data_IF_400061751091
#
_entry.id   IF_400061751091
#
_cell.length_a   1.000
_cell.length_b   1.000
_cell.length_c   1.000
_cell.angle_alpha   90.00
_cell.angle_beta   90.00
_cell.angle_gamma   90.00
#
_symmetry.space_group_name_H-M   'P 1'
#
loop_
_entity.id
_entity.type
_entity.pdbx_description
1 polymer ?
#
# COMPACT_ATOMS: atom_id res chain seq x y z
N UNK A 1 -1.04 0.44 -3.20
CA UNK A 1 -1.87 1.16 -3.89
C UNK A 1 -3.05 1.73 -4.52
N UNK A 2 -4.29 1.87 -3.91
CA UNK A 2 -5.38 1.93 -4.48
C UNK A 2 -5.75 2.83 -4.35
N UNK A 3 -5.50 4.15 -5.41
CA UNK A 3 -6.13 5.43 -5.62
C UNK A 3 -7.70 5.99 -6.42
N UNK A 4 -8.51 5.25 -6.34
CA UNK A 4 -10.05 5.21 -7.18
C UNK A 4 -9.72 6.70 -8.38
N UNK A 5 -8.67 6.10 -9.53
CA UNK A 5 -8.16 6.76 -10.64
C UNK A 5 -7.77 7.46 -10.56
N UNK A 6 -6.83 8.22 -9.67
CA UNK A 6 -6.38 9.47 -8.77
C UNK A 6 -7.13 10.68 -9.72
N UNK A 7 -8.36 10.52 -9.58
CA UNK A 7 -9.07 11.51 -9.77
C UNK A 7 -10.61 12.14 -8.33
N UNK A 8 -10.65 10.65 -7.65
CA UNK A 8 -11.32 10.84 -6.37
C UNK A 8 -10.85 11.96 -5.83
N UNK A 9 -12.06 12.83 -5.58
CA UNK A 9 -11.57 14.67 -4.58
C UNK A 9 -10.76 14.27 -2.95
N UNK A 10 -10.49 13.01 -2.66
CA UNK A 10 -10.03 12.89 -1.57
C UNK A 10 -8.75 12.25 -1.76
N UNK A 11 -7.91 12.30 -3.35
CA UNK A 11 -6.86 12.08 -3.67
C UNK A 11 -6.36 13.59 -3.79
N UNK A 12 -7.03 14.83 -4.34
CA UNK A 12 -6.94 15.82 -4.88
C UNK A 12 -5.09 16.38 -3.94
N UNK A 13 -4.56 16.57 -2.88
CA UNK A 13 -3.91 16.81 -2.33
C UNK A 13 -2.34 15.50 -2.58
N UNK A 14 -2.98 14.65 -2.70
CA UNK A 14 -1.75 13.66 -3.07
C UNK A 14 -1.83 13.47 -4.57
N UNK A 15 0.48 13.66 -4.69
CA UNK A 15 0.92 13.09 -6.04
C UNK A 15 0.91 11.84 -5.87
N UNK A 16 0.04 10.84 -6.69
CA UNK A 16 0.04 9.22 -6.17
C UNK A 16 1.15 9.27 -7.12
N UNK A 17 2.15 9.84 -8.25
CA UNK A 17 3.20 8.94 -8.60
C UNK A 17 5.07 9.37 -7.39
N UNK A 18 4.77 10.28 -7.00
CA UNK A 18 5.26 11.15 -6.15
C UNK A 18 5.34 10.29 -5.18
N UNK A 19 4.06 10.19 -4.03
CA UNK A 19 3.92 8.95 -2.92
C UNK A 19 4.55 7.41 -3.60
N UNK A 20 4.03 7.09 -4.62
CA UNK A 20 4.98 5.89 -5.18
C UNK A 20 6.15 5.51 -5.25
N UNK A 21 6.59 6.41 -5.64
CA UNK A 21 8.27 6.49 -5.97
C UNK A 21 8.55 6.73 -4.39
N UNK A 22 8.57 7.63 -3.50
CA UNK A 22 8.84 7.78 -2.53
C UNK A 22 9.11 6.36 -1.20
N UNK A 23 7.89 5.93 -1.51
CA UNK A 23 7.50 4.45 -0.73
C UNK A 23 8.21 3.36 -1.57
N UNK A 24 9.01 3.65 -2.65
CA UNK A 24 9.25 2.34 -3.14
C UNK A 24 11.59 2.86 -3.00
N UNK A 25 11.26 3.80 -2.87
CA UNK A 25 12.75 4.39 -2.74
C UNK A 25 13.27 4.52 -0.86
N UNK A 26 12.47 5.45 -0.40
CA UNK A 26 12.38 5.63 1.08
C UNK A 26 12.20 4.46 2.00
N UNK A 27 11.58 3.63 1.61
CA UNK A 27 10.77 2.83 2.68
C UNK A 27 11.06 1.42 2.91
N UNK A 28 11.14 0.39 3.68
CA UNK A 28 11.84 -1.23 3.73
C UNK A 28 10.51 -1.53 2.83
N UNK A 29 10.33 -1.67 1.56
CA UNK A 29 9.18 -2.15 1.14
C UNK A 29 10.12 -2.75 -0.51
N UNK A 30 9.49 -4.39 -0.87
CA UNK A 30 10.27 -5.09 -1.65
C UNK A 30 10.05 -4.25 -3.04
N UNK A 31 8.60 -4.12 -3.45
CA UNK A 31 8.32 -2.99 -4.49
C UNK A 31 7.00 -2.64 -4.01
N UNK A 32 6.22 -1.40 -4.98
CA UNK A 32 5.36 -0.61 -5.16
C UNK A 32 4.01 -0.54 -6.14
N UNK A 33 2.93 -1.15 -6.08
CA UNK A 33 2.52 -0.49 -7.22
C UNK A 33 0.78 -0.02 -7.06
N UNK A 34 0.54 0.90 -8.13
CA UNK A 34 -0.53 1.37 -7.95
C UNK A 34 -1.66 0.55 -8.77
N UNK A 35 -2.72 0.82 -8.01
CA UNK A 35 -4.03 0.23 -8.86
C UNK A 35 -5.22 1.01 -9.00
N UNK A 36 -5.77 1.87 -10.01
CA UNK A 36 -6.92 2.82 -10.33
C UNK A 36 -8.04 2.55 -9.14
N UNK A 37 -8.34 0.99 -9.40
CA UNK A 37 -9.33 0.66 -8.41
C UNK A 37 -8.99 -0.40 -7.76
N UNK A 38 -8.58 -1.13 -7.20
CA UNK A 38 -8.01 -2.40 -6.52
C UNK A 38 -9.64 -2.69 -6.27
N UNK A 39 -10.87 -2.51 -5.56
CA UNK A 39 -12.23 -2.96 -5.37
C UNK A 39 -12.64 -2.95 -6.59
N UNK A 40 -12.85 -2.88 -8.34
CA UNK A 40 -13.58 -3.03 -8.86
C UNK A 40 -13.19 -4.91 -9.35
N UNK A 41 -13.81 -5.11 -9.69
CA UNK A 41 -13.84 -6.75 -10.60
C UNK A 41 -12.09 -6.97 -11.66
N UNK A 42 -11.78 -6.14 -12.12
CA UNK A 42 -10.37 -6.20 -12.68
C UNK A 42 -9.21 -5.84 -11.33
N UNK A 43 -9.05 -5.27 -10.25
CA UNK A 43 -8.90 -5.15 -9.01
C UNK A 43 -8.61 -6.33 -8.29
N UNK A 44 -9.54 -6.95 -8.12
CA UNK A 44 -9.99 -8.20 -7.61
C UNK A 44 -9.01 -9.30 -8.59
N UNK A 45 -9.23 -9.24 -9.98
CA UNK A 45 -8.04 -10.13 -10.56
C UNK A 45 -6.62 -10.41 -9.98
N UNK A 46 -6.28 -8.69 -10.28
CA UNK A 46 -4.69 -8.83 -10.25
C UNK A 46 -4.17 -8.52 -8.79
N UNK A 47 -5.17 -7.86 -7.62
CA UNK A 47 -4.76 -8.69 -6.29
C UNK A 47 -4.63 -10.17 -5.77
N UNK A 48 -5.77 -11.23 -6.50
CA UNK A 48 -5.73 -12.37 -6.85
C UNK A 48 -4.34 -13.44 -7.21
N UNK A 49 -3.76 -12.72 -8.18
CA UNK A 49 -2.80 -12.89 -8.85
C UNK A 49 -1.63 -12.58 -7.65
N UNK A 50 -1.49 -11.48 -7.13
CA UNK A 50 -0.18 -10.88 -6.71
C UNK A 50 -0.18 -11.75 -5.33
N UNK A 51 -1.39 -12.71 -4.60
CA UNK A 51 -1.31 -12.44 -3.97
C UNK A 51 -0.97 -14.49 -4.07
N UNK A 52 -1.17 -15.07 -5.03
CA UNK A 52 -0.21 -15.55 -5.09
C UNK A 52 1.48 -16.59 -4.66
N UNK A 53 1.48 -15.14 -4.67
CA UNK A 53 3.06 -15.37 -3.72
C UNK A 53 3.07 -15.38 -2.06
N UNK A 54 1.91 -15.34 -1.22
CA UNK A 54 1.46 -16.18 -0.25
C UNK A 54 2.77 -14.75 0.72
N UNK A 55 2.67 -13.43 0.43
CA UNK A 55 3.41 -13.11 1.25
C UNK A 55 2.71 -11.39 1.99
N UNK A 56 2.89 -10.83 2.77
CA UNK A 56 2.09 -10.11 3.61
C UNK A 56 2.30 -9.08 2.48
N UNK A 57 0.85 -8.06 2.62
CA UNK A 57 1.07 -7.12 2.12
C UNK A 57 0.49 -5.23 2.66
N UNK A 58 0.82 -4.61 2.32
CA UNK A 58 0.28 -3.51 2.94
C UNK A 58 -0.12 -3.02 1.37
N UNK A 59 -1.55 -2.21 2.16
CA UNK A 59 -2.13 -1.67 1.03
C UNK A 59 -3.28 0.20 1.59
N UNK A 60 -2.02 1.15 1.05
CA UNK A 60 -2.78 2.01 0.97
C UNK A 60 -3.77 2.98 0.16
N UNK A 61 -5.34 2.80 0.99
CA UNK A 61 -5.92 3.09 -0.04
C UNK A 61 -7.18 3.59 1.20
N UNK A 62 -8.59 3.08 0.91
CA UNK A 62 -9.83 3.87 1.58
C UNK A 62 -9.79 3.77 3.10
N UNK A 63 -10.64 3.58 4.06
CA UNK A 63 -11.14 3.35 5.47
C UNK A 63 -10.38 1.93 6.00
N UNK A 64 -9.68 2.05 6.81
CA UNK A 64 -9.16 0.20 7.11
C UNK A 64 -10.15 -1.05 7.15
N UNK A 65 -11.26 -0.66 7.67
CA UNK A 65 -12.42 -1.56 7.54
C UNK A 65 -12.97 -1.97 6.69
N UNK A 66 -13.68 -1.26 5.75
CA UNK A 66 -13.92 -0.97 3.97
C UNK A 66 -12.52 -2.03 3.29
N UNK A 67 -11.48 -2.39 3.54
CA UNK A 67 -10.15 -2.65 3.57
C UNK A 67 -10.21 -4.28 3.01
N UNK A 68 -10.03 -4.35 4.51
CA UNK A 68 -10.74 -5.69 5.16
C UNK A 68 -12.28 -6.71 4.65
N UNK A 69 -12.76 -5.72 5.04
CA UNK A 69 -14.27 -6.07 4.26
C UNK A 69 -14.07 -6.56 2.30
N UNK A 70 -13.41 -6.10 2.07
CA UNK A 70 -13.61 -5.76 0.40
C UNK A 70 -12.51 -7.22 0.04
N UNK A 71 -11.45 -7.01 1.12
CA UNK A 71 -10.06 -8.21 0.90
C UNK A 71 -10.21 -9.67 1.18
N UNK A 72 -10.89 -9.63 2.17
CA UNK A 72 -10.93 -10.86 2.68
C UNK A 72 -10.93 -12.26 2.06
N UNK A 73 -12.16 -12.26 0.56
CA UNK A 73 -12.36 -13.28 0.52
C UNK A 73 -10.99 -13.71 -0.97
N UNK A 74 -10.48 -12.44 -1.03
CA UNK A 74 -9.28 -12.76 -2.19
C UNK A 74 -8.28 -12.79 -1.01
N UNK A 75 -8.02 -12.90 0.00
CA UNK A 75 -6.65 -13.43 1.03
C UNK A 75 -7.50 -14.97 1.42
N UNK A 76 -8.52 -15.25 1.70
CA UNK A 76 -9.17 -16.40 1.88
C UNK A 76 -8.99 -17.57 0.65
N UNK A 77 -9.33 -16.87 -0.23
CA UNK A 77 -8.72 -18.19 -1.42
C UNK A 77 -7.50 -18.38 -1.62
N UNK A 78 -6.23 -17.79 -0.99
CA UNK A 78 -4.86 -17.97 -1.23
C UNK A 78 -4.62 -18.87 0.48
N UNK A 79 -5.48 -19.00 1.19
CA UNK A 79 -5.02 -19.70 2.72
C UNK A 79 -4.29 -18.47 3.45
N UNK A 80 -4.72 -17.31 3.35
CA UNK A 80 -4.30 -16.16 3.86
C UNK A 80 -5.27 -15.83 4.72
N UNK A 81 -5.04 -14.78 6.35
CA UNK A 81 -6.06 -14.57 6.96
C UNK A 81 -5.56 -12.82 6.93
N UNK A 82 -6.53 -12.08 6.29
CA UNK A 82 -6.58 -10.84 6.03
C UNK A 82 -6.10 -9.97 7.26
N UNK A 83 -6.78 -10.67 8.45
CA UNK A 83 -5.91 -9.56 9.46
C UNK A 83 -4.50 -9.72 9.99
N UNK A 84 -4.11 -11.16 10.05
CA UNK A 84 -2.92 -11.14 9.87
C UNK A 84 -1.92 -10.75 8.67
N UNK A 85 -2.71 -10.88 7.49
CA UNK A 85 -1.08 -10.99 6.59
C UNK A 85 -1.33 -9.73 5.72
N UNK A 86 -2.21 -8.55 5.99
CA UNK A 86 -2.51 -7.19 5.51
C UNK A 86 -2.79 -6.04 6.45
N UNK A 87 -1.93 -5.22 5.99
CA UNK A 87 -1.73 -4.02 6.85
C UNK A 87 -2.55 -2.96 5.98
N UNK A 88 -3.66 -2.60 6.06
CA UNK A 88 -4.35 -1.68 5.60
C UNK A 88 -3.42 -0.13 6.02
N UNK A 89 -3.53 0.87 5.20
CA UNK A 89 -3.41 1.88 5.68
C UNK A 89 -4.48 2.92 4.76
N UNK A 90 -4.95 3.77 5.62
CA UNK A 90 -6.20 5.04 5.36
C UNK A 90 -5.09 6.35 4.46
N UNK A 91 -4.89 6.57 3.26
CA UNK A 91 -4.64 7.69 2.52
C UNK A 91 -5.49 8.52 2.17
N UNK A 92 -6.87 8.47 2.52
CA UNK A 92 -7.43 9.53 1.92
C UNK A 92 -7.61 10.90 3.12
N UNK A 93 -7.73 12.12 2.13
CA UNK A 93 -7.71 13.59 2.13
C UNK A 93 -5.91 13.83 2.72
N UNK A 94 -5.06 13.01 2.44
CA UNK A 94 -4.01 13.08 2.89
C UNK A 94 -2.65 13.89 1.77
N UNK A 95 -2.07 14.75 2.00
CA UNK A 95 -0.89 14.77 0.93
C UNK A 95 -0.14 13.95 0.84
N UNK A 96 0.59 13.95 0.02
CA UNK A 96 1.76 13.11 -0.19
C UNK A 96 2.95 12.68 1.24
N UNK A 97 3.39 13.97 1.43
CA UNK A 97 4.15 13.57 2.68
C UNK A 97 3.32 12.93 3.76
N UNK A 98 2.04 13.45 4.29
CA UNK A 98 1.57 12.81 5.12
C UNK A 98 1.15 11.25 4.71
N UNK A 99 0.78 10.97 3.61
CA UNK A 99 0.76 9.32 3.15
C UNK A 99 1.92 8.70 3.09
N UNK A 100 2.71 9.24 2.73
CA UNK A 100 4.39 8.47 3.19
C UNK A 100 5.03 8.23 4.65
N UNK A 101 4.14 9.20 5.31
CA UNK A 101 4.90 9.26 6.77
C UNK A 101 3.97 8.24 7.28
N UNK A 102 2.69 8.17 6.59
CA UNK A 102 1.54 7.19 7.21
C UNK A 102 2.24 5.73 7.13
N UNK A 103 2.21 5.46 5.87
CA UNK A 103 2.97 4.52 5.87
C UNK A 103 4.52 3.85 6.16
N UNK A 104 4.99 4.94 6.48
CA UNK A 104 6.46 4.54 7.02
C UNK A 104 6.29 4.24 8.68
N UNK A 105 5.22 4.90 9.13
CA UNK A 105 4.27 4.44 10.72
C UNK A 105 3.85 3.36 10.72
N UNK A 106 3.13 2.52 9.82
CA UNK A 106 2.63 1.49 9.71
C UNK A 106 3.39 0.40 9.59
N UNK A 107 4.30 0.89 8.81
CA UNK A 107 6.10 -0.39 8.44
C UNK A 107 6.27 -0.55 10.18
N UNK A 108 6.75 0.53 10.46
CA UNK A 108 7.96 0.58 11.78
C UNK A 108 7.28 -0.23 12.78
N UNK A 109 5.56 -0.09 13.21
CA UNK A 109 4.90 -0.64 13.75
C UNK A 109 5.03 -2.51 13.39
N UNK A 110 5.24 -2.29 12.28
CA UNK A 110 5.96 -3.94 12.10
C UNK A 110 7.20 -4.26 12.66
N UNK A 111 7.64 -3.43 12.99
CA UNK A 111 9.57 -3.33 13.36
C UNK A 111 10.43 -3.61 11.78
N UNK A 112 9.51 -2.71 10.90
CA UNK A 112 10.28 -2.74 9.54
C UNK A 112 10.74 -1.55 9.24
N UNK A 113 11.73 -1.03 9.63
CA UNK A 113 12.41 0.34 9.40
C UNK A 113 13.04 0.21 8.57
N UNK A 114 13.06 1.67 7.54
CA UNK A 114 13.98 1.81 6.59
C UNK A 114 15.73 1.48 7.04
N UNK A 115 16.55 0.80 6.48
CA UNK A 115 17.84 0.65 6.94
C UNK A 115 18.53 2.12 6.20
N UNK A 116 19.35 2.86 7.14
CA UNK A 116 20.22 4.44 6.92
C UNK A 116 20.77 4.38 5.32
N UNK A 117 20.69 5.18 4.52
CA UNK A 117 21.06 5.19 3.27
C UNK A 117 22.38 4.28 3.42
N UNK A 118 22.97 3.77 2.36
CA UNK A 118 24.52 2.93 2.43
C UNK A 118 25.11 4.22 2.60
N UNK A 119 25.94 4.69 3.12
CA UNK A 119 26.60 5.57 2.81
C UNK A 119 27.55 6.05 1.94
N UNK A 120 27.12 6.69 1.17
CA UNK A 120 27.72 6.88 0.21
C UNK A 120 29.23 8.33 0.04
N UNK A 121 29.94 7.26 0.01
CA UNK A 121 31.19 8.03 -0.28
C UNK A 121 31.71 7.62 -2.21
N UNK A 122 30.91 7.90 -2.75
CA UNK A 122 31.69 7.93 -3.94
C UNK A 122 32.22 9.06 -4.66
N UNK A 123 33.50 8.95 -4.62
CA UNK A 123 34.83 9.61 -4.81
C UNK A 123 34.41 10.72 -6.62
#
# INVERSE_FOLDING_TARGET
MCVCSGRCPSYASLDVWDFMNRVRAELPVRFATVHPYLCATDGGHFLADLLQARRPMLIAGCAPHMQYELFRDAFTAQSMEVHRDMVPVDIFDLTTEEAVGRVAVALADLGLTASPPPGGTDD
#
